data_IF_326081953660
#
_entry.id   IF_326081953660
#
_cell.length_a   1.000
_cell.length_b   1.000
_cell.length_c   1.000
_cell.angle_alpha   90.00
_cell.angle_beta   90.00
_cell.angle_gamma   90.00
#
_symmetry.space_group_name_H-M   'P 1'
#
loop_
_entity.id
_entity.type
_entity.pdbx_description
1 polymer ?
#
# COMPACT_ATOMS: atom_id res chain seq x y z
N UNK A 1 -21.08 -19.55 -0.18
CA UNK A 1 -21.57 -18.42 0.41
C UNK A 1 -20.05 -17.85 1.20
N UNK A 2 -19.91 -16.78 1.35
CA UNK A 2 -18.30 -16.35 2.06
C UNK A 2 -19.06 -17.09 3.14
N UNK A 3 -17.27 -17.49 3.75
CA UNK A 3 -17.26 -18.32 5.10
C UNK A 3 -17.06 -17.29 6.27
N UNK A 4 -17.11 -17.27 7.67
CA UNK A 4 -16.74 -16.22 8.37
C UNK A 4 -15.71 -15.38 8.71
N UNK A 5 -14.43 -16.44 8.13
CA UNK A 5 -13.08 -15.94 7.82
C UNK A 5 -12.81 -14.97 7.27
N UNK A 6 -13.79 -15.30 5.79
CA UNK A 6 -13.97 -14.05 4.52
C UNK A 6 -14.16 -12.86 5.22
N UNK A 7 -15.78 -13.45 5.97
CA UNK A 7 -16.44 -11.75 6.30
C UNK A 7 -16.11 -11.59 6.81
N UNK A 8 -14.88 -11.87 7.88
CA UNK A 8 -14.33 -11.05 9.07
C UNK A 8 -12.56 -10.06 8.62
N UNK A 9 -12.21 -10.81 7.38
CA UNK A 9 -11.22 -10.52 6.91
C UNK A 9 -11.79 -8.88 5.91
N UNK A 10 -13.00 -9.08 5.37
CA UNK A 10 -13.59 -8.29 4.57
C UNK A 10 -13.81 -7.02 5.29
N UNK A 11 -14.52 -7.38 6.28
CA UNK A 11 -14.43 -6.09 7.41
C UNK A 11 -13.13 -5.23 7.99
N UNK A 12 -12.70 -6.53 8.27
CA UNK A 12 -11.16 -5.61 8.67
C UNK A 12 -10.03 -4.47 7.80
N UNK A 13 -10.22 -5.09 6.13
CA UNK A 13 -9.23 -4.59 5.54
C UNK A 13 -9.96 -3.72 4.44
N UNK A 14 -11.41 -3.92 4.53
CA UNK A 14 -12.22 -2.97 3.14
C UNK A 14 -13.35 -2.08 4.07
N UNK A 15 -13.36 -2.19 5.27
CA UNK A 15 -14.25 -1.63 6.13
C UNK A 15 -15.90 -2.27 5.66
N UNK A 16 -15.92 -3.16 4.89
CA UNK A 16 -17.21 -3.89 4.18
C UNK A 16 -17.66 -5.12 5.09
N UNK A 17 -18.84 -4.66 5.50
CA UNK A 17 -19.96 -5.72 6.21
C UNK A 17 -20.89 -6.61 5.66
N UNK A 18 -20.56 -7.16 4.15
CA UNK A 18 -21.43 -7.82 3.50
C UNK A 18 -22.71 -6.90 2.67
N UNK A 19 -22.76 -5.85 2.94
CA UNK A 19 -23.88 -5.44 2.60
C UNK A 19 -24.06 -4.80 1.20
N UNK A 20 -25.15 -4.81 0.23
CA UNK A 20 -25.10 -4.27 -1.41
C UNK A 20 -24.61 -2.68 -1.68
N UNK A 21 -23.91 -2.79 -2.39
CA UNK A 21 -23.17 -1.53 -2.42
C UNK A 21 -23.42 -1.04 -4.03
N UNK A 22 -23.51 0.10 -4.11
CA UNK A 22 -23.44 0.53 -5.37
C UNK A 22 -22.06 1.52 -6.07
N UNK A 23 -21.24 0.71 -5.79
CA UNK A 23 -19.38 1.23 -5.80
C UNK A 23 -19.32 -0.11 -6.88
N UNK A 24 -18.35 0.10 -7.53
CA UNK A 24 -17.43 -1.21 -8.35
C UNK A 24 -16.70 -1.78 -7.47
N UNK A 25 -16.76 -3.31 -7.86
CA UNK A 25 -15.44 -3.92 -6.67
C UNK A 25 -15.36 -5.40 -7.42
N UNK A 26 -14.13 -5.56 -7.06
CA UNK A 26 -13.92 -7.36 -7.27
C UNK A 26 -13.05 -7.76 -5.93
N UNK A 27 -14.05 -8.96 -4.85
CA UNK A 27 -13.62 -9.57 -3.51
C UNK A 27 -12.92 -10.52 -4.64
N UNK A 28 -11.67 -10.50 -4.15
CA UNK A 28 -11.12 -12.05 -4.40
C UNK A 28 -10.86 -12.94 -3.14
N UNK A 29 -10.93 -14.47 -2.78
CA UNK A 29 -10.76 -15.07 -2.23
C UNK A 29 -10.18 -16.83 -2.43
N UNK A 30 -9.21 -16.86 -1.80
CA UNK A 30 -8.42 -18.18 -1.98
C UNK A 30 -7.49 -18.09 -3.73
N UNK A 31 -7.25 -17.46 -4.10
CA UNK A 31 -7.11 -17.11 -5.86
C UNK A 31 -8.34 -16.90 -7.03
N UNK A 32 -9.45 -17.19 -6.07
CA UNK A 32 -10.46 -16.70 -7.15
C UNK A 32 -11.54 -15.54 -6.80
N UNK A 33 -12.54 -15.41 -7.84
CA UNK A 33 -13.08 -13.99 -7.81
C UNK A 33 -14.17 -14.64 -7.33
N UNK A 34 -14.49 -14.25 -5.59
CA UNK A 34 -15.51 -14.15 -4.76
C UNK A 34 -16.84 -13.63 -5.27
N UNK A 35 -16.90 -12.43 -6.16
CA UNK A 35 -17.79 -11.39 -6.27
C UNK A 35 -17.01 -10.41 -7.55
N UNK A 36 -17.97 -9.68 -8.10
CA UNK A 36 -17.31 -8.62 -9.00
C UNK A 36 -19.03 -7.54 -9.39
N UNK A 37 -18.52 -6.44 -9.09
CA UNK A 37 -19.93 -5.87 -9.97
C UNK A 37 -18.26 -4.82 -10.07
N UNK A 38 -19.55 -3.89 -11.71
CA UNK A 38 -19.13 -3.00 -12.88
C UNK A 38 -20.12 -1.57 -12.12
N UNK A 39 -19.55 -0.95 -12.44
CA UNK A 39 -20.59 0.86 -12.52
C UNK A 39 -21.10 1.25 -13.95
N UNK A 40 -21.57 2.42 -14.05
CA UNK A 40 -21.64 2.85 -15.53
C UNK A 40 -20.11 3.46 -15.90
N UNK A 41 -19.46 4.16 -15.03
CA UNK A 41 -17.75 4.95 -15.30
C UNK A 41 -17.01 3.80 -14.85
N UNK A 42 -17.14 2.75 -13.91
CA UNK A 42 -15.90 1.43 -13.65
C UNK A 42 -16.25 0.32 -14.73
N UNK A 43 -15.10 -0.60 -15.42
CA UNK A 43 -15.07 -1.73 -15.62
C UNK A 43 -14.17 -2.47 -15.13
N UNK A 44 -14.34 -3.75 -14.82
CA UNK A 44 -13.55 -3.99 -13.95
C UNK A 44 -13.44 -5.96 -15.20
N UNK A 45 -12.86 -6.44 -15.28
CA UNK A 45 -12.41 -7.49 -16.45
C UNK A 45 -11.20 -8.31 -15.01
N UNK A 46 -11.42 -9.58 -15.76
CA UNK A 46 -10.16 -10.85 -15.79
C UNK A 46 -9.05 -10.40 -17.13
N UNK A 47 -8.39 -10.54 -16.27
CA UNK A 47 -6.91 -10.59 -17.22
C UNK A 47 -7.18 -11.97 -17.90
N UNK A 48 -6.27 -12.54 -19.24
CA UNK A 48 -6.90 -13.74 -20.41
C UNK A 48 -5.45 -14.31 -20.27
N UNK A 49 -4.06 -13.51 -19.44
CA UNK A 49 -2.47 -14.20 -19.70
C UNK A 49 -2.46 -14.18 -18.44
N UNK A 50 -2.73 -13.75 -17.29
CA UNK A 50 -2.44 -14.12 -15.85
C UNK A 50 -3.43 -13.94 -15.14
N UNK A 51 -3.35 -14.65 -13.55
CA UNK A 51 -4.54 -14.44 -12.79
C UNK A 51 -4.10 -12.74 -12.59
N UNK A 52 -5.40 -12.32 -11.94
CA UNK A 52 -5.44 -10.59 -12.01
C UNK A 52 -6.61 -10.12 -13.08
N UNK A 53 -6.89 -8.63 -12.62
CA UNK A 53 -7.84 -8.26 -13.08
C UNK A 53 -7.23 -6.37 -14.05
N UNK A 54 -8.02 -6.32 -15.15
CA UNK A 54 -8.04 -4.42 -15.33
C UNK A 54 -8.91 -3.89 -15.00
N UNK A 55 -8.44 -2.86 -14.47
CA UNK A 55 -9.43 -1.72 -13.35
C UNK A 55 -9.58 -0.76 -14.88
N UNK A 56 -10.42 -0.71 -15.30
CA UNK A 56 -10.75 0.76 -16.41
C UNK A 56 -11.84 1.65 -15.71
N UNK A 57 -10.99 3.29 -15.41
CA UNK A 57 -12.16 4.27 -14.93
C UNK A 57 -12.43 4.89 -16.45
N UNK A 58 -13.55 4.73 -16.71
CA UNK A 58 -13.74 6.50 -17.49
C UNK A 58 -13.27 7.85 -17.18
N UNK A 59 -12.63 8.33 -18.58
CA UNK A 59 -12.69 9.88 -18.24
C UNK A 59 -13.35 10.91 -17.55
N UNK A 60 -13.07 11.64 -17.07
CA UNK A 60 -14.08 13.00 -16.39
C UNK A 60 -15.29 11.62 -14.76
N UNK A 61 -14.63 10.49 -14.66
CA UNK A 61 -15.01 10.03 -13.60
C UNK A 61 -15.09 10.77 -12.43
N UNK A 62 -16.44 10.78 -11.22
CA UNK A 62 -16.11 11.69 -10.39
C UNK A 62 -16.76 11.13 -9.19
N UNK A 63 -15.92 11.01 -8.04
CA UNK A 63 -16.77 10.59 -6.72
C UNK A 63 -16.61 9.17 -6.88
N UNK A 64 -16.45 7.97 -7.54
CA UNK A 64 -17.10 6.85 -7.27
C UNK A 64 -15.81 6.21 -6.22
N UNK A 65 -15.76 5.63 -5.61
CA UNK A 65 -15.30 4.49 -4.80
C UNK A 65 -15.19 2.73 -5.28
N UNK A 66 -14.14 2.01 -5.50
CA UNK A 66 -13.82 0.85 -5.68
C UNK A 66 -13.34 -0.17 -5.00
N UNK A 67 -13.97 -1.52 -4.93
CA UNK A 67 -13.54 -2.01 -3.99
C UNK A 67 -12.53 -3.06 -4.19
N UNK A 68 -11.34 -3.39 -3.99
CA UNK A 68 -10.74 -4.48 -4.61
C UNK A 68 -10.04 -5.65 -3.37
N UNK A 69 -10.54 -5.93 -2.36
CA UNK A 69 -10.34 -6.92 -1.28
C UNK A 69 -9.63 -8.16 -1.76
N UNK A 70 -8.13 -8.60 -1.14
CA UNK A 70 -7.69 -9.69 -1.60
C UNK A 70 -7.60 -10.77 -0.16
N UNK A 71 -8.52 -11.91 -0.03
CA UNK A 71 -8.74 -12.24 0.90
C UNK A 71 -8.04 -14.00 0.88
N UNK A 72 -7.02 -14.55 1.61
CA UNK A 72 -6.47 -15.69 1.88
C UNK A 72 -7.17 -16.01 3.21
N UNK A 73 -7.92 -17.03 3.03
CA UNK A 73 -8.49 -18.00 4.36
C UNK A 73 -8.48 -18.73 4.96
N UNK A 74 -7.02 -19.33 4.53
CA UNK A 74 -6.64 -21.30 5.01
C UNK A 74 -5.04 -20.61 5.00
N UNK A 75 -4.79 -22.03 5.41
CA UNK A 75 -3.27 -22.65 5.28
C UNK A 75 -2.90 -22.94 4.36
N UNK A 76 -1.67 -22.50 3.67
CA UNK A 76 -1.40 -23.76 2.44
C UNK A 76 -1.64 -22.82 1.38
N UNK A 77 -2.26 -21.55 1.09
CA UNK A 77 -2.69 -20.84 0.25
C UNK A 77 -1.35 -20.08 -0.37
N UNK A 78 -1.08 -19.89 -1.57
CA UNK A 78 -0.10 -19.07 -2.11
C UNK A 78 -0.86 -18.12 -3.44
N UNK A 79 -1.46 -17.01 -2.87
CA UNK A 79 -2.25 -16.44 -4.10
C UNK A 79 -0.97 -14.85 -4.62
N UNK A 80 -1.15 -14.95 -5.94
CA UNK A 80 -0.06 -14.32 -7.13
C UNK A 80 -1.26 -13.41 -7.40
N UNK A 81 -1.42 -11.97 -7.76
CA UNK A 81 -2.41 -11.82 -8.74
C UNK A 81 -1.54 -10.03 -9.28
N UNK A 82 -2.24 -9.99 -10.21
CA UNK A 82 -1.82 -8.76 -11.22
C UNK A 82 -3.01 -7.90 -11.51
N UNK A 83 -2.87 -6.79 -10.59
CA UNK A 83 -3.70 -5.77 -10.98
C UNK A 83 -3.87 -4.31 -12.19
N UNK A 84 -4.05 -4.07 -12.52
CA UNK A 84 -4.08 -2.95 -13.57
C UNK A 84 -4.89 -1.50 -13.80
N UNK A 85 -4.62 -0.78 -13.21
CA UNK A 85 -5.29 0.95 -13.05
C UNK A 85 -5.93 1.36 -13.97
N UNK A 86 -5.81 1.62 -14.84
CA UNK A 86 -6.20 2.81 -15.89
C UNK A 86 -6.95 3.58 -15.47
N UNK A 87 -6.49 4.61 -15.09
CA UNK A 87 -7.59 5.87 -14.67
C UNK A 87 -7.31 6.87 -16.07
N UNK A 88 -8.71 6.69 -15.97
CA UNK A 88 -8.71 8.20 -17.45
C UNK A 88 -8.85 9.48 -16.83
N UNK A 89 -8.56 10.56 -18.32
CA UNK A 89 -8.33 11.84 -18.38
C UNK A 89 -9.41 12.36 -16.91
N UNK A 90 -9.27 13.40 -16.15
CA UNK A 90 -9.98 14.03 -15.34
C UNK A 90 -10.74 13.12 -14.18
N UNK A 91 -10.41 12.11 -14.09
CA UNK A 91 -11.18 11.16 -13.25
C UNK A 91 -10.87 11.58 -11.85
N UNK A 92 -11.69 11.08 -11.04
CA UNK A 92 -11.36 11.61 -9.24
C UNK A 92 -11.83 10.44 -8.94
N UNK A 93 -11.18 9.60 -8.17
CA UNK A 93 -12.00 8.26 -7.64
C UNK A 93 -10.73 7.59 -6.26
N UNK A 94 -11.67 6.76 -5.54
CA UNK A 94 -10.95 6.09 -4.37
C UNK A 94 -10.89 4.85 -4.65
N UNK A 95 -9.52 4.04 -4.48
CA UNK A 95 -9.66 2.50 -4.17
C UNK A 95 -9.46 2.32 -3.19
N UNK A 96 -9.92 1.26 -2.51
CA UNK A 96 -9.57 0.61 -1.09
C UNK A 96 -9.63 -0.56 -1.65
N UNK A 97 -8.32 -1.10 -1.31
CA UNK A 97 -7.52 -2.21 -1.75
C UNK A 97 -7.16 -2.95 -0.31
N UNK A 98 -7.44 -4.33 0.20
CA UNK A 98 -7.19 -4.55 1.61
C UNK A 98 -7.10 -5.71 1.07
N UNK A 99 -5.47 -6.23 2.22
CA UNK A 99 -5.37 -7.96 2.03
C UNK A 99 -5.32 -8.32 3.69
N UNK A 100 -6.02 -9.62 3.42
CA UNK A 100 -6.33 -9.99 4.28
C UNK A 100 -5.77 -11.87 5.04
N UNK A 101 -4.82 -12.27 5.34
CA UNK A 101 -4.36 -13.63 5.50
C UNK A 101 -4.24 -14.08 6.91
N UNK A 102 -5.40 -15.44 6.92
CA UNK A 102 -5.27 -16.20 7.87
C UNK A 102 -4.62 -17.61 7.93
N UNK A 103 -4.00 -17.68 8.68
CA UNK A 103 -2.59 -18.91 8.99
C UNK A 103 -3.97 -19.58 10.61
N UNK A 104 -4.33 -21.08 10.12
CA UNK A 104 -4.93 -21.45 10.89
C UNK A 104 -4.15 -23.19 11.28
N UNK A 105 -3.03 -23.27 10.30
CA UNK A 105 -2.14 -24.48 10.41
C UNK A 105 -0.80 -24.57 10.71
N UNK A 106 0.21 -25.14 10.22
CA UNK A 106 1.17 -25.21 10.07
C UNK A 106 2.23 -24.83 8.87
N UNK A 107 0.91 -24.84 7.88
CA UNK A 107 1.47 -24.07 6.56
C UNK A 107 1.64 -22.68 6.57
N UNK A 108 2.30 -21.87 5.39
CA UNK A 108 2.20 -20.54 5.50
C UNK A 108 1.14 -20.44 4.71
N UNK A 109 0.64 -18.69 5.05
CA UNK A 109 -0.24 -18.58 4.01
C UNK A 109 0.07 -17.17 3.38
N UNK A 110 -0.38 -17.08 2.42
CA UNK A 110 0.73 -15.82 1.23
C UNK A 110 -0.42 -15.18 0.67
N UNK A 111 0.04 -13.81 0.49
CA UNK A 111 -0.34 -13.16 -0.81
C UNK A 111 0.20 -11.97 -1.62
N UNK A 112 0.44 -12.19 -2.43
CA UNK A 112 1.75 -10.96 -3.16
C UNK A 112 0.72 -10.17 -4.48
N UNK A 113 0.25 -9.74 -4.37
CA UNK A 113 -0.37 -8.55 -5.01
C UNK A 113 0.40 -7.19 -6.03
N UNK A 114 0.36 -7.49 -7.43
CA UNK A 114 1.30 -6.46 -8.57
C UNK A 114 0.17 -5.96 -8.99
N UNK A 115 0.43 -4.35 -8.54
CA UNK A 115 -0.28 -3.46 -8.74
C UNK A 115 0.57 -2.42 -9.50
N UNK A 116 -0.52 -1.91 -10.90
CA UNK A 116 0.03 -1.40 -11.59
C UNK A 116 -0.84 0.16 -12.07
N UNK A 117 -0.63 1.28 -11.91
CA UNK A 117 -1.46 2.87 -11.98
C UNK A 117 -1.24 3.54 -13.31
N UNK A 118 -1.65 3.07 -14.21
CA UNK A 118 -1.37 4.36 -15.20
C UNK A 118 -2.34 5.44 -15.10
N UNK A 119 -2.19 6.14 -14.72
CA UNK A 119 -2.93 7.49 -14.48
C UNK A 119 -2.70 8.64 -15.50
N UNK A 120 -3.77 9.35 -16.70
CA UNK A 120 -3.94 10.03 -17.41
C UNK A 120 -3.56 11.81 -17.10
N UNK A 121 -3.85 12.45 -17.60
CA UNK A 121 -4.12 13.83 -17.79
C UNK A 121 -4.79 14.44 -16.93
N UNK A 122 -4.77 14.93 -15.51
CA UNK A 122 -5.38 15.33 -14.54
C UNK A 122 -5.58 14.66 -13.81
N UNK A 123 -5.81 12.82 -13.73
CA UNK A 123 -6.26 11.89 -13.15
C UNK A 123 -6.12 11.92 -11.74
N UNK A 124 -6.85 11.74 -10.57
CA UNK A 124 -6.64 11.97 -9.20
C UNK A 124 -7.18 10.76 -8.88
N UNK A 125 -6.48 10.32 -7.81
CA UNK A 125 -6.42 8.73 -7.09
C UNK A 125 -6.26 9.03 -5.73
N UNK A 126 -7.25 8.53 -4.86
CA UNK A 126 -7.03 8.26 -3.19
C UNK A 126 -6.77 6.64 -3.02
N UNK A 127 -5.81 5.67 -3.13
CA UNK A 127 -5.46 4.41 -3.03
C UNK A 127 -5.33 4.06 -1.22
N UNK A 128 -6.25 3.25 -0.93
CA UNK A 128 -6.23 2.94 0.24
C UNK A 128 -5.79 1.53 0.75
N UNK A 129 -4.94 1.06 1.23
CA UNK A 129 -4.64 -0.28 1.69
C UNK A 129 -4.58 -0.30 3.38
N UNK A 130 -5.32 -1.56 3.37
CA UNK A 130 -5.02 -2.25 5.09
C UNK A 130 -4.24 -3.47 4.71
N UNK A 131 -3.20 -4.11 5.28
CA UNK A 131 -2.85 -5.35 5.72
C UNK A 131 -3.01 -5.65 7.42
N UNK A 132 -3.55 -7.04 7.16
CA UNK A 132 -3.92 -7.59 8.44
C UNK A 132 -3.54 -9.27 8.13
N UNK A 133 -2.68 -9.86 9.05
CA UNK A 133 -2.53 -11.31 9.37
C UNK A 133 -3.30 -11.65 11.13
N UNK A 134 -4.13 -13.05 10.47
CA UNK A 134 -4.84 -13.54 11.59
C UNK A 134 -4.67 -14.97 11.65
N UNK A 135 -5.42 -15.62 12.55
CA UNK A 135 -5.07 -17.04 12.71
C UNK A 135 -4.22 -17.27 14.08
N UNK A 136 -4.39 -18.61 14.54
CA UNK A 136 -4.03 -19.03 15.94
C UNK A 136 -2.31 -20.11 15.36
N UNK A 137 -2.57 -20.58 13.88
CA UNK A 137 -1.66 -21.74 13.54
C UNK A 137 -0.50 -20.71 13.62
N UNK A 138 0.65 -21.92 13.74
CA UNK A 138 1.86 -21.56 13.62
C UNK A 138 2.14 -20.98 11.93
N UNK A 139 1.97 -21.32 11.11
CA UNK A 139 2.29 -21.37 9.81
C UNK A 139 2.24 -19.72 9.42
N UNK A 140 3.41 -18.71 8.68
CA UNK A 140 3.65 -17.77 8.56
C UNK A 140 2.49 -17.23 7.62
N UNK A 141 2.15 -15.61 8.49
CA UNK A 141 1.17 -14.92 7.10
C UNK A 141 2.18 -13.80 6.70
N UNK A 142 2.50 -14.07 4.98
CA UNK A 142 3.04 -13.30 4.33
C UNK A 142 2.26 -12.52 2.90
N UNK A 143 2.53 -11.13 3.10
CA UNK A 143 1.92 -9.90 2.29
C UNK A 143 3.04 -9.61 1.75
N UNK A 144 3.34 -9.37 0.32
CA UNK A 144 4.31 -8.45 -0.76
C UNK A 144 3.81 -8.27 -1.60
N UNK A 145 3.36 -7.10 -1.22
CA UNK A 145 2.84 -5.82 -2.12
C UNK A 145 3.92 -5.39 -3.02
N UNK A 146 3.83 -4.85 -4.29
CA UNK A 146 4.03 -4.58 -5.33
C UNK A 146 3.43 -3.35 -6.28
N UNK A 147 3.65 -2.15 -6.02
CA UNK A 147 2.72 -1.31 -6.86
C UNK A 147 4.21 -0.25 -7.77
N UNK A 148 3.37 -0.14 -9.18
CA UNK A 148 4.10 0.88 -10.13
C UNK A 148 3.45 1.74 -10.30
N UNK A 149 3.86 3.50 -10.66
CA UNK A 149 3.05 3.71 -10.94
C UNK A 149 3.44 5.05 -11.90
N UNK A 150 2.49 4.95 -13.31
CA UNK A 150 2.99 5.98 -14.39
C UNK A 150 1.83 7.01 -14.15
N UNK A 151 2.37 7.94 -13.36
CA UNK A 151 1.68 9.63 -13.16
C UNK A 151 2.05 10.24 -14.22
N UNK A 152 0.79 10.64 -15.45
CA UNK A 152 0.85 11.74 -16.33
C UNK A 152 0.78 12.95 -15.98
N UNK A 153 1.08 14.17 -16.85
CA UNK A 153 0.79 15.81 -16.68
C UNK A 153 0.10 15.84 -15.38
N UNK A 154 -0.35 16.37 -14.42
CA UNK A 154 -1.15 17.39 -13.71
C UNK A 154 -2.00 16.31 -12.91
N UNK A 155 -1.39 15.38 -12.86
CA UNK A 155 -2.09 13.87 -12.32
C UNK A 155 -1.85 13.51 -10.76
N UNK A 156 -2.75 13.64 -9.76
CA UNK A 156 -2.30 13.39 -8.30
C UNK A 156 -2.98 11.86 -7.79
N UNK A 157 -1.83 11.41 -7.05
CA UNK A 157 -1.62 9.85 -6.41
C UNK A 157 -1.39 10.00 -4.84
N UNK A 158 -2.59 9.67 -4.28
CA UNK A 158 -2.13 9.70 -2.42
C UNK A 158 -2.56 7.99 -2.18
N UNK A 159 -1.31 7.97 -1.72
CA UNK A 159 -1.08 6.31 -1.31
C UNK A 159 -1.33 6.23 0.35
N UNK A 160 -2.64 5.58 0.84
CA UNK A 160 -2.12 5.54 2.61
C UNK A 160 -2.37 3.97 2.64
N UNK A 161 -1.34 3.58 3.17
CA UNK A 161 -1.01 2.23 3.75
C UNK A 161 -0.81 1.71 5.12
N UNK A 162 -1.28 0.96 6.00
CA UNK A 162 -1.85 0.52 6.85
C UNK A 162 -1.39 -1.33 7.16
N UNK A 163 -0.35 -1.68 8.14
CA UNK A 163 -0.24 -2.73 8.30
C UNK A 163 0.23 -2.46 10.16
N UNK A 164 -0.58 -2.81 10.85
CA UNK A 164 -0.82 -2.94 11.98
C UNK A 164 -0.76 -4.42 12.66
N UNK A 165 -1.15 -5.13 12.48
CA UNK A 165 -1.41 -6.17 13.43
C UNK A 165 -1.20 -7.94 12.35
N UNK A 166 -0.40 -8.83 12.75
CA UNK A 166 -0.75 -10.13 12.15
C UNK A 166 -0.08 -10.47 11.23
N UNK A 167 1.05 -9.58 10.26
CA UNK A 167 1.46 -9.83 9.38
C UNK A 167 2.68 -10.54 9.98
N UNK A 168 3.63 -11.96 9.95
CA UNK A 168 4.97 -12.12 10.13
C UNK A 168 5.64 -11.71 9.09
N UNK A 169 5.78 -11.54 8.28
CA UNK A 169 6.82 -11.18 7.10
C UNK A 169 6.11 -9.89 5.83
N UNK A 170 6.54 -9.24 5.57
CA UNK A 170 6.50 -8.23 4.60
C UNK A 170 7.62 -7.16 3.51
N UNK A 171 7.50 -7.84 2.64
CA UNK A 171 8.69 -6.91 1.37
C UNK A 171 7.61 -6.22 0.72
N UNK A 172 7.49 -4.66 1.11
CA UNK A 172 6.69 -4.05 0.55
C UNK A 172 7.66 -3.38 -0.94
N UNK A 173 7.29 -3.03 -2.47
CA UNK A 173 8.39 -2.71 -3.23
C UNK A 173 7.18 -1.18 -3.93
N UNK A 174 7.25 -0.19 -3.97
CA UNK A 174 7.06 0.62 -4.68
C UNK A 174 7.64 1.41 -5.81
N UNK A 175 7.55 1.60 -6.96
CA UNK A 175 8.20 2.53 -7.78
C UNK A 175 6.91 3.35 -8.61
N UNK A 176 7.81 4.55 -9.00
CA UNK A 176 6.61 6.00 -9.48
C UNK A 176 7.50 6.34 -10.61
N UNK A 177 7.12 6.90 -11.42
CA UNK A 177 7.69 7.71 -12.51
C UNK A 177 6.87 8.94 -12.82
N UNK A 178 7.22 10.41 -12.41
CA UNK A 178 5.96 11.12 -12.38
C UNK A 178 6.48 12.54 -13.53
N UNK A 179 5.70 12.86 -14.20
CA UNK A 179 5.82 13.69 -15.40
C UNK A 179 5.32 15.35 -15.04
N UNK A 180 5.02 16.09 -15.77
CA UNK A 180 5.38 17.34 -15.46
C UNK A 180 4.26 17.61 -14.11
N UNK A 181 4.53 18.17 -13.08
CA UNK A 181 3.19 18.86 -12.48
C UNK A 181 2.78 17.78 -11.81
N UNK A 182 2.94 16.46 -12.19
CA UNK A 182 2.55 14.97 -11.23
C UNK A 182 2.93 14.88 -10.13
N UNK A 183 1.90 14.34 -9.00
CA UNK A 183 2.03 14.96 -7.14
C UNK A 183 1.94 13.28 -7.00
N UNK A 184 2.72 12.77 -6.54
CA UNK A 184 2.30 10.99 -5.79
C UNK A 184 3.08 11.69 -3.81
N UNK A 185 2.09 10.99 -2.98
CA UNK A 185 1.57 11.47 -2.07
C UNK A 185 2.06 9.72 -0.89
N UNK A 186 2.68 9.46 -0.81
CA UNK A 186 2.75 8.31 0.13
C UNK A 186 2.65 8.15 1.97
N UNK A 187 1.59 7.35 2.77
CA UNK A 187 1.93 7.26 3.99
C UNK A 187 1.42 6.39 4.15
N UNK A 188 2.30 5.82 4.87
CA UNK A 188 2.74 4.30 5.40
C UNK A 188 2.77 4.50 7.05
N UNK A 189 1.82 3.57 7.61
CA UNK A 189 1.52 3.33 8.79
C UNK A 189 2.11 1.61 9.33
N UNK A 190 3.26 1.43 9.85
CA UNK A 190 3.43 0.37 9.94
C UNK A 190 3.99 0.04 11.39
N UNK A 191 3.64 -1.38 12.56
CA UNK A 191 3.79 -1.89 13.53
C UNK A 191 3.82 -3.40 13.26
N UNK A 192 5.25 -3.71 13.82
CA UNK A 192 5.56 -4.76 13.85
C UNK A 192 5.92 -5.13 15.24
N UNK A 193 5.56 -6.28 15.64
CA UNK A 193 5.84 -7.34 17.04
C UNK A 193 6.68 -8.35 17.13
N UNK A 194 7.31 -9.06 18.57
CA UNK A 194 7.49 -10.58 18.29
C UNK A 194 8.98 -10.80 17.35
N UNK A 195 9.03 -11.56 16.25
CA UNK A 195 9.91 -11.92 15.72
C UNK A 195 9.47 -11.61 14.00
N UNK A 196 8.38 -10.45 13.73
CA UNK A 196 8.13 -9.95 12.60
C UNK A 196 9.13 -9.21 11.99
N UNK A 197 8.90 -9.29 10.22
CA UNK A 197 9.43 -8.31 9.71
C UNK A 197 9.25 -7.51 8.98
N UNK A 198 9.53 -6.74 8.33
CA UNK A 198 8.76 -5.63 7.70
C UNK A 198 9.90 -5.09 6.50
N UNK A 199 9.91 -5.00 5.47
CA UNK A 199 10.61 -4.32 4.17
C UNK A 199 9.48 -3.55 3.54
N UNK A 200 10.22 -2.27 3.52
CA UNK A 200 9.77 -1.09 2.86
C UNK A 200 10.84 -0.28 1.88
N UNK A 201 10.60 -0.38 0.55
CA UNK A 201 11.01 0.61 -0.55
C UNK A 201 10.50 1.23 -1.70
N UNK A 202 10.55 2.24 -1.38
CA UNK A 202 10.23 3.20 -2.11
C UNK A 202 11.47 3.80 -3.43
N UNK A 203 10.89 3.54 -4.72
CA UNK A 203 11.78 4.58 -5.96
C UNK A 203 11.07 5.15 -6.35
N UNK A 204 11.51 6.44 -6.51
CA UNK A 204 10.65 7.29 -7.27
C UNK A 204 11.45 8.42 -8.31
N UNK A 205 11.18 8.41 -9.46
CA UNK A 205 11.72 8.90 -10.80
C UNK A 205 10.40 10.67 -11.04
N UNK A 206 11.63 11.56 -10.65
CA UNK A 206 11.17 12.76 -11.02
C UNK A 206 11.06 13.30 -11.85
N UNK A 207 10.60 13.05 -13.23
CA UNK A 207 11.02 13.48 -14.85
C UNK A 207 10.57 14.04 -15.05
N UNK A 208 9.30 14.90 -14.50
CA UNK A 208 8.59 16.02 -14.99
C UNK A 208 8.94 17.47 -14.34
N UNK A 209 8.57 18.95 -15.28
CA UNK A 209 8.92 19.96 -13.96
C UNK A 209 7.85 19.91 -13.62
N UNK A 210 8.32 20.91 -12.28
CA UNK A 210 7.58 21.16 -11.14
C UNK A 210 6.49 19.80 -10.79
N UNK A 211 7.27 18.42 -10.83
CA UNK A 211 6.74 17.38 -10.06
C UNK A 211 6.99 17.48 -8.80
N UNK A 212 6.30 16.42 -8.11
CA UNK A 212 6.69 16.32 -6.28
C UNK A 212 6.58 15.04 -6.25
N UNK A 213 7.20 14.80 -4.91
CA UNK A 213 6.71 13.36 -4.46
C UNK A 213 7.25 13.53 -3.00
N UNK A 214 6.26 13.20 -1.52
CA UNK A 214 6.04 12.76 -0.39
C UNK A 214 5.94 11.52 0.09
N UNK A 215 6.97 11.11 0.66
CA UNK A 215 7.27 9.85 0.68
C UNK A 215 7.60 10.09 2.77
N UNK A 216 6.17 9.53 3.22
CA UNK A 216 6.05 9.42 4.67
C UNK A 216 5.96 7.73 5.00
N UNK A 217 6.85 7.54 6.11
CA UNK A 217 6.60 6.48 6.95
C UNK A 217 6.39 6.82 8.34
N UNK A 218 5.85 6.05 9.23
CA UNK A 218 5.94 5.96 10.51
C UNK A 218 5.69 4.75 11.23
N UNK A 219 6.26 3.99 11.95
CA UNK A 219 6.21 2.85 12.55
C UNK A 219 6.93 2.97 13.73
N UNK A 220 6.33 1.72 14.26
CA UNK A 220 6.57 1.13 15.89
C UNK A 220 7.64 -0.35 15.75
N UNK A 221 8.33 -0.64 16.17
CA UNK A 221 9.00 -1.76 16.17
C UNK A 221 8.96 -2.31 17.88
N UNK A 222 8.89 -3.73 17.60
CA UNK A 222 8.59 -3.59 19.86
C UNK A 222 9.41 -5.08 19.54
N UNK A 223 9.50 -6.06 21.06
CA UNK A 223 9.70 -7.49 21.29
C UNK A 223 11.19 -7.70 20.50
N UNK A 224 11.25 -8.50 19.39
CA UNK A 224 12.72 -8.61 18.78
C UNK A 224 12.33 -8.15 17.18
N UNK A 225 11.22 -7.47 16.78
CA UNK A 225 10.71 -7.33 15.41
C UNK A 225 11.80 -7.14 15.04
N UNK A 226 12.12 -6.46 13.23
CA UNK A 226 12.91 -6.08 12.37
C UNK A 226 11.96 -4.82 11.53
N UNK A 227 12.58 -3.77 11.14
CA UNK A 227 12.31 -3.17 9.77
C UNK A 227 13.02 -2.71 9.02
N UNK A 228 12.68 -2.29 7.78
CA UNK A 228 13.47 -1.52 6.84
C UNK A 228 13.42 -0.97 5.91
N UNK A 229 13.38 0.45 6.12
CA UNK A 229 12.75 1.54 5.21
C UNK A 229 13.91 1.81 4.33
N UNK A 230 13.68 1.53 2.72
CA UNK A 230 14.51 1.92 1.60
C UNK A 230 13.28 3.00 1.30
N UNK A 231 14.37 4.26 1.12
CA UNK A 231 13.76 4.91 -0.14
C UNK A 231 14.79 5.59 -1.34
N UNK A 232 14.43 5.88 -2.69
CA UNK A 232 15.43 6.58 -3.15
C UNK A 232 14.46 7.49 -4.32
N UNK A 233 15.09 8.72 -4.32
CA UNK A 233 13.86 9.97 -5.12
C UNK A 233 15.17 10.32 -6.02
N UNK A 234 14.82 10.33 -7.45
CA UNK A 234 15.65 10.70 -8.34
C UNK A 234 14.84 12.19 -8.74
N UNK A 235 15.88 12.99 -8.58
CA UNK A 235 15.23 14.52 -9.23
C UNK A 235 15.85 14.83 -10.85
N UNK A 236 14.91 14.80 -11.76
CA UNK A 236 15.39 14.74 -13.10
C UNK A 236 15.09 15.81 -13.69
N UNK A 237 14.48 16.53 -13.52
CA UNK A 237 14.22 17.95 -13.46
C UNK A 237 13.48 19.34 -12.24
N UNK A 238 13.30 20.05 -13.15
CA UNK A 238 12.92 21.21 -11.87
C UNK A 238 12.07 20.34 -11.27
N UNK A 239 11.96 20.00 -10.01
CA UNK A 239 11.41 19.04 -9.08
C UNK A 239 11.60 19.52 -7.52
N UNK A 240 10.05 18.67 -6.55
CA UNK A 240 10.58 18.22 -5.12
C UNK A 240 10.46 17.08 -4.52
N UNK A 241 11.28 16.88 -4.12
CA UNK A 241 10.75 15.36 -3.30
C UNK A 241 11.84 15.20 -1.92
N UNK A 242 10.53 14.90 -0.95
CA UNK A 242 10.92 14.85 0.49
C UNK A 242 10.56 13.40 1.32
N UNK A 243 11.44 12.62 1.77
CA UNK A 243 11.23 11.58 2.27
C UNK A 243 11.38 11.52 3.86
N UNK A 244 10.39 10.84 4.66
CA UNK A 244 10.49 10.84 6.34
C UNK A 244 10.33 9.84 6.36
N UNK A 245 10.90 9.61 7.63
CA UNK A 245 10.58 7.77 8.05
C UNK A 245 10.96 8.73 9.77
N UNK A 246 10.04 7.86 10.29
CA UNK A 246 9.63 7.96 11.75
C UNK A 246 9.50 7.12 12.01
N UNK A 247 10.59 6.60 13.40
CA UNK A 247 10.36 5.02 13.95
C UNK A 247 10.37 5.62 15.38
N UNK A 248 9.71 4.45 15.92
CA UNK A 248 9.54 4.32 17.35
C UNK A 248 10.11 2.97 17.58
N UNK A 249 11.08 2.86 18.75
CA UNK A 249 11.81 1.86 18.77
C UNK A 249 11.19 1.14 20.31
N UNK A 250 10.69 0.05 20.72
CA UNK A 250 10.51 -0.64 22.09
C UNK A 250 11.12 -2.04 22.47
N UNK A 251 11.47 -2.02 23.26
CA UNK A 251 12.05 -3.24 23.66
C UNK A 251 13.63 -3.78 22.60
N UNK A 252 13.67 -5.06 22.12
CA UNK A 252 14.84 -4.96 21.19
C UNK A 252 14.58 -4.96 19.88
N UNK A 253 13.51 -3.94 19.94
CA UNK A 253 12.92 -4.21 18.31
C UNK A 253 14.11 -2.97 17.22
N UNK A 254 14.47 -3.76 16.21
CA UNK A 254 15.25 -2.91 15.27
C UNK A 254 14.33 -2.07 13.64
N UNK A 255 15.13 -0.93 13.94
CA UNK A 255 14.83 -0.23 12.48
C UNK A 255 15.69 0.13 11.55
N UNK A 256 15.98 0.08 10.65
CA UNK A 256 16.91 0.27 9.77
C UNK A 256 16.77 1.52 8.70
N UNK A 257 17.26 2.63 8.27
CA UNK A 257 16.20 3.66 7.20
C UNK A 257 17.86 3.81 6.24
N UNK A 258 17.42 3.20 5.34
CA UNK A 258 18.65 3.84 3.90
C UNK A 258 17.97 4.63 2.87
N UNK A 259 18.46 5.90 2.97
CA UNK A 259 17.72 7.08 1.88
C UNK A 259 19.19 6.97 1.18
N UNK A 260 18.10 7.25 -0.32
CA UNK A 260 19.43 7.67 -1.38
C UNK A 260 18.55 9.11 -2.25
N UNK A 261 19.17 10.12 -2.42
CA UNK A 261 18.52 11.13 -3.06
C UNK A 261 19.98 11.01 -4.54
N UNK A 262 19.47 11.33 -5.79
CA UNK A 262 19.89 11.80 -6.05
C UNK A 262 19.37 13.00 -7.35
N UNK A 263 19.88 14.33 -6.98
CA UNK A 263 20.08 15.44 -7.69
C UNK A 263 20.76 15.79 -9.43
N UNK A 264 19.58 14.94 -10.27
CA UNK A 264 20.61 15.12 -11.36
C UNK A 264 19.88 16.44 -12.09
N UNK A 265 19.72 17.42 -11.86
CA UNK A 265 18.86 18.75 -12.32
C UNK A 265 19.24 19.56 -11.21
N UNK A 266 19.66 20.97 -11.71
CA UNK A 266 20.41 21.92 -10.23
C UNK A 266 19.08 22.27 -9.76
N UNK A 267 17.79 22.49 -10.54
CA UNK A 267 16.54 23.08 -9.92
C UNK A 267 15.74 21.93 -9.25
N UNK A 268 16.58 20.84 -9.05
CA UNK A 268 15.77 19.76 -8.03
C UNK A 268 16.09 19.69 -6.14
N UNK A 269 14.93 20.20 -5.72
CA UNK A 269 14.93 20.02 -4.23
C UNK A 269 14.52 18.97 -3.87
N UNK A 270 15.14 18.68 -3.08
CA UNK A 270 15.21 16.92 -2.63
C UNK A 270 15.80 17.04 -1.31
N UNK A 271 14.75 16.47 -0.40
CA UNK A 271 15.12 16.05 1.09
C UNK A 271 14.73 15.15 2.11
N UNK A 272 15.43 14.72 3.14
CA UNK A 272 15.32 13.44 3.55
C UNK A 272 15.39 13.71 5.33
N UNK A 273 14.61 13.25 5.76
CA UNK A 273 14.64 13.26 7.32
C UNK A 273 14.62 12.05 8.01
N UNK A 274 15.10 11.46 8.95
CA UNK A 274 14.80 10.33 9.82
C UNK A 274 14.53 10.70 11.35
N UNK A 275 13.49 10.47 12.03
CA UNK A 275 13.46 10.51 13.72
C UNK A 275 13.20 8.96 14.12
N UNK A 276 14.19 8.47 14.60
CA UNK A 276 14.74 6.55 14.45
C UNK A 276 15.02 6.83 16.49
N UNK A 277 14.41 6.50 17.20
CA UNK A 277 14.62 6.23 18.42
C UNK A 277 13.80 5.40 19.40
N UNK A 278 14.27 5.47 20.56
CA UNK A 278 13.26 4.84 21.83
C UNK A 278 12.58 6.51 22.44
N UNK A 279 11.14 6.56 22.70
CA UNK A 279 10.70 7.26 23.77
C UNK A 279 11.30 7.36 24.78
N UNK A 280 12.11 8.31 25.40
CA UNK A 280 12.84 8.71 26.86
C UNK A 280 11.47 8.89 27.79
N UNK A 281 12.14 7.99 29.06
CA UNK A 281 11.40 7.46 30.33
C UNK A 281 10.54 8.54 30.48
N UNK A 282 11.16 9.96 30.82
CA UNK A 282 10.89 11.16 31.18
C UNK A 282 9.47 11.86 30.23
N UNK A 283 9.44 11.63 29.10
CA UNK A 283 8.31 11.34 28.20
C UNK A 283 7.68 10.85 28.29
N UNK A 284 7.45 9.84 28.67
CA UNK A 284 6.81 8.50 28.82
C UNK A 284 5.85 9.05 30.13
N UNK A 285 6.59 9.22 31.06
CA UNK A 285 6.24 9.64 32.80
C UNK A 285 4.96 11.07 32.25
N UNK A 286 5.51 11.95 31.60
CA UNK A 286 4.46 13.22 31.03
C UNK A 286 3.59 13.07 30.24
N UNK A 287 3.44 12.07 29.58
CA UNK A 287 2.52 11.35 28.81
C UNK A 287 1.34 10.55 29.57
N UNK A 288 1.91 9.89 30.69
CA UNK A 288 0.86 9.31 31.48
C UNK A 288 0.06 10.14 32.55
N UNK A 289 0.68 11.66 32.43
CA UNK A 289 0.29 12.48 33.48
C UNK A 289 -0.52 13.65 32.90
N UNK A 290 -1.38 13.59 31.54
CA UNK A 290 -1.94 14.12 30.42
C UNK A 290 -3.40 13.09 30.63
#
# INVERSE_FOLDING_TARGET
>A
MMDNIAKKLLELVADWKGEPTKSAFNIREDSECAGRQNTENVRIESKTDRPGIDIIVKNNTKGEKIYIPALVTHSGVKDLVYNDFYIGENADVTIVAGCGVNSDGCDGAEHNGIHRFFLEKNARVVYVEKHIGMGEGTGERIINPQTYIEAAEDSYMEMETTQIKGVDSTKRFSKAILQDRAKLVIKEKIMTHGKQYAETSFEVDLNGTDSSAHLVSRSVARDDSKQLFLSKVNGNAKCAGHSECDAIIMDNGCVSAIPEISANCVDAALIHEAAIGKIAGEQLIKLMTL
#
